data_IF_987104119365
#
_entry.id   IF_987104119365
#
_cell.length_a   1.000
_cell.length_b   1.000
_cell.length_c   1.000
_cell.angle_alpha   90.00
_cell.angle_beta   90.00
_cell.angle_gamma   90.00
#
_symmetry.space_group_name_H-M   'P 1'
#
loop_
_entity.id
_entity.type
_entity.pdbx_description
1 polymer ?
#
# COMPACT_ATOMS: atom_id res chain seq x y z
N UNK A 1 27.19 -34.36 78.26
CA UNK A 1 25.93 -34.76 77.63
C UNK A 1 25.43 -33.97 76.41
N UNK A 2 25.80 -34.14 75.22
CA UNK A 2 25.69 -33.57 74.15
C UNK A 2 24.47 -34.00 72.74
N UNK A 3 24.00 -32.48 72.38
CA UNK A 3 22.79 -32.68 71.51
C UNK A 3 22.93 -31.54 70.84
N UNK A 4 23.62 -31.44 69.68
CA UNK A 4 22.56 -31.48 68.32
C UNK A 4 22.90 -30.49 67.58
N UNK A 5 23.40 -30.05 66.43
CA UNK A 5 23.17 -28.80 65.22
C UNK A 5 21.88 -29.37 64.41
N UNK A 6 21.28 -28.23 63.97
CA UNK A 6 20.73 -28.06 62.59
C UNK A 6 21.27 -26.44 61.77
N UNK A 7 22.22 -26.59 61.73
CA UNK A 7 22.48 -25.99 60.44
C UNK A 7 21.83 -26.30 58.88
N UNK A 8 21.24 -25.62 58.18
CA UNK A 8 20.58 -26.14 57.20
C UNK A 8 21.85 -25.37 56.19
N UNK A 9 22.37 -26.36 55.38
CA UNK A 9 22.85 -25.83 54.19
C UNK A 9 21.86 -26.13 53.22
N UNK A 10 21.80 -24.61 52.23
CA UNK A 10 21.05 -24.88 50.63
C UNK A 10 22.17 -25.21 49.65
N UNK A 11 21.85 -26.41 49.24
CA UNK A 11 22.75 -26.85 47.64
C UNK A 11 22.48 -25.39 46.77
N UNK A 12 22.48 -24.31 45.97
CA UNK A 12 22.49 -23.65 44.67
C UNK A 12 22.91 -24.60 43.79
N UNK A 13 22.16 -25.50 42.84
CA UNK A 13 22.08 -25.65 42.15
C UNK A 13 23.06 -25.24 40.73
N UNK A 14 23.74 -25.02 40.40
CA UNK A 14 23.79 -24.71 39.10
C UNK A 14 23.40 -24.13 37.69
N UNK A 15 23.01 -23.37 36.99
CA UNK A 15 21.96 -23.43 35.57
C UNK A 15 22.28 -24.08 35.03
N UNK A 16 21.90 -25.52 34.31
CA UNK A 16 22.02 -25.81 33.38
C UNK A 16 21.96 -24.66 32.28
N UNK A 17 23.29 -24.44 30.81
CA UNK A 17 23.05 -23.94 29.92
C UNK A 17 21.65 -24.32 28.90
N UNK A 18 20.65 -23.82 28.49
CA UNK A 18 19.94 -23.80 27.28
C UNK A 18 20.43 -23.84 26.06
N UNK A 19 21.09 -24.85 25.86
CA UNK A 19 21.84 -25.30 25.17
C UNK A 19 21.13 -26.06 23.20
N UNK A 20 20.09 -25.88 23.86
CA UNK A 20 18.63 -25.82 22.37
C UNK A 20 17.93 -24.98 21.55
N UNK A 21 18.30 -23.85 22.31
CA UNK A 21 17.83 -22.59 21.31
C UNK A 21 18.53 -21.82 20.94
N UNK A 22 20.16 -22.16 21.39
CA UNK A 22 20.89 -21.07 20.94
C UNK A 22 21.64 -21.42 19.36
N UNK A 23 22.11 -23.32 19.72
CA UNK A 23 22.20 -23.67 18.77
C UNK A 23 21.13 -23.91 17.28
N UNK A 24 19.61 -23.75 17.39
CA UNK A 24 18.97 -23.56 16.43
C UNK A 24 18.82 -21.93 15.44
N UNK A 25 19.11 -20.97 16.30
CA UNK A 25 19.47 -19.33 16.21
C UNK A 25 21.07 -19.66 15.16
N UNK A 26 21.57 -19.94 15.66
CA UNK A 26 22.57 -20.10 14.45
C UNK A 26 22.88 -21.47 13.40
N UNK A 27 22.29 -22.07 13.71
CA UNK A 27 21.64 -22.85 12.25
C UNK A 27 21.12 -22.37 11.25
N UNK A 28 19.99 -21.32 11.89
CA UNK A 28 18.92 -21.11 10.36
C UNK A 28 19.96 -19.65 9.95
N UNK A 29 20.76 -18.80 10.86
CA UNK A 29 21.56 -17.71 10.54
C UNK A 29 22.74 -17.77 9.60
N UNK A 30 23.19 -19.52 9.61
CA UNK A 30 24.24 -19.92 8.56
C UNK A 30 23.51 -20.32 7.52
N UNK A 31 22.13 -20.85 7.66
CA UNK A 31 20.94 -21.25 6.04
C UNK A 31 21.53 -20.22 5.20
N UNK A 32 20.91 -18.93 6.22
CA UNK A 32 20.91 -17.46 5.11
C UNK A 32 21.67 -17.16 4.38
N UNK A 33 23.01 -17.40 4.83
CA UNK A 33 24.19 -16.85 4.77
C UNK A 33 24.93 -17.92 3.38
N UNK A 34 24.42 -18.90 3.39
CA UNK A 34 24.72 -19.74 2.17
C UNK A 34 23.77 -19.82 0.99
N UNK A 35 22.35 -19.35 1.20
CA UNK A 35 21.67 -18.87 -0.15
C UNK A 35 21.91 -17.91 -0.79
N UNK A 36 22.60 -17.08 -0.16
CA UNK A 36 22.72 -15.60 -0.65
C UNK A 36 23.99 -15.34 -1.85
N UNK A 37 25.20 -16.75 -1.79
CA UNK A 37 26.28 -16.84 -2.75
C UNK A 37 25.45 -17.57 -3.73
N UNK A 38 24.49 -17.54 -4.19
CA UNK A 38 24.23 -18.22 -5.69
C UNK A 38 24.50 -17.21 -6.61
N UNK A 39 25.73 -17.32 -7.50
CA UNK A 39 26.01 -16.52 -8.45
C UNK A 39 25.25 -16.06 -9.57
N UNK A 40 25.01 -14.91 -9.68
CA UNK A 40 24.05 -15.06 -10.89
C UNK A 40 25.30 -14.77 -12.10
N UNK A 41 25.15 -15.73 -13.35
CA UNK A 41 26.35 -15.93 -14.46
C UNK A 41 25.28 -15.35 -15.60
N UNK A 42 25.49 -13.76 -16.17
CA UNK A 42 24.80 -13.43 -17.86
C UNK A 42 25.87 -14.14 -18.09
N UNK A 43 24.98 -14.78 -19.34
CA UNK A 43 25.50 -14.96 -20.91
C UNK A 43 24.98 -13.46 -21.22
N UNK A 44 26.08 -12.89 -22.60
CA UNK A 44 25.75 -11.62 -23.12
C UNK A 44 25.64 -11.99 -24.44
N UNK A 45 24.29 -12.53 -25.04
CA UNK A 45 24.23 -12.47 -26.42
C UNK A 45 24.35 -11.37 -27.33
N UNK A 46 25.46 -10.91 -27.84
CA UNK A 46 25.37 -10.16 -28.77
C UNK A 46 25.00 -10.44 -29.80
N UNK A 47 24.88 -9.86 -31.06
CA UNK A 47 24.53 -9.09 -32.22
C UNK A 47 23.57 -8.16 -32.76
N UNK A 48 24.39 -7.36 -33.55
CA UNK A 48 24.03 -5.66 -34.28
C UNK A 48 24.06 -6.13 -35.63
N UNK A 49 23.30 -4.95 -36.38
CA UNK A 49 22.82 -4.65 -37.54
C UNK A 49 21.35 -4.68 -37.71
N UNK A 50 20.61 -4.29 -37.94
CA UNK A 50 20.45 -2.87 -39.44
C UNK A 50 19.63 -3.75 -40.29
N UNK A 51 18.37 -3.44 -40.22
CA UNK A 51 17.81 -2.75 -41.57
C UNK A 51 16.49 -1.41 -41.86
N UNK A 52 16.43 -0.79 -41.93
CA UNK A 52 15.19 -0.38 -42.13
C UNK A 52 14.50 -0.74 -43.55
N UNK A 53 13.26 -1.13 -42.94
CA UNK A 53 12.11 -1.54 -44.55
C UNK A 53 11.05 -1.30 -43.68
N UNK A 54 10.13 -0.22 -44.17
CA UNK A 54 8.68 0.20 -44.35
C UNK A 54 7.90 -0.83 -45.54
N UNK A 55 7.19 -2.05 -45.10
CA UNK A 55 6.19 -2.65 -46.23
C UNK A 55 5.14 -2.65 -45.12
N UNK A 56 4.13 -1.76 -45.06
CA UNK A 56 2.60 -2.62 -45.32
C UNK A 56 2.22 -3.85 -45.87
N UNK A 57 1.24 -5.00 -45.00
CA UNK A 57 0.78 -5.93 -45.54
C UNK A 57 -0.67 -6.13 -44.98
N UNK A 58 -2.11 -5.53 -45.33
CA UNK A 58 -2.91 -6.24 -44.07
C UNK A 58 -3.15 -7.21 -45.12
N UNK A 59 -3.16 -8.76 -45.35
CA UNK A 59 -4.26 -9.35 -45.64
C UNK A 59 -4.20 -10.52 -44.57
N UNK A 60 -5.69 -10.58 -43.78
CA UNK A 60 -5.91 -11.70 -43.28
C UNK A 60 -6.68 -12.69 -44.03
N UNK A 61 -5.69 -13.84 -44.12
CA UNK A 61 -6.15 -15.12 -44.95
C UNK A 61 -6.25 -16.42 -43.35
N UNK A 62 -7.77 -16.54 -43.08
CA UNK A 62 -8.40 -17.49 -42.07
C UNK A 62 -7.78 -19.05 -42.43
N UNK A 63 -6.84 -19.53 -41.60
CA UNK A 63 -6.62 -20.77 -42.05
C UNK A 63 -7.23 -21.82 -40.75
N UNK A 64 -8.10 -22.30 -40.37
CA UNK A 64 -8.60 -23.42 -39.45
C UNK A 64 -8.27 -24.67 -40.14
N UNK A 65 -7.24 -24.97 -39.34
CA UNK A 65 -7.40 -26.65 -38.52
C UNK A 65 -5.77 -26.79 -37.77
N UNK A 66 -6.13 -27.15 -37.00
CA UNK A 66 -5.54 -28.83 -36.43
C UNK A 66 -4.12 -28.27 -35.21
N UNK A 67 -4.22 -28.80 -33.90
CA UNK A 67 -3.39 -29.16 -32.80
C UNK A 67 -2.73 -28.13 -32.05
N UNK A 68 -3.74 -27.64 -31.28
CA UNK A 68 -3.00 -27.14 -29.67
C UNK A 68 -2.37 -28.03 -29.20
N UNK A 69 -1.12 -28.53 -29.52
CA UNK A 69 -0.03 -29.34 -28.16
C UNK A 69 -0.58 -27.82 -26.93
N UNK A 70 -1.28 -28.47 -25.96
CA UNK A 70 -1.08 -28.26 -24.37
C UNK A 70 0.45 -28.35 -23.83
N UNK A 71 1.29 -27.82 -24.53
CA UNK A 71 2.30 -28.01 -23.28
C UNK A 71 2.40 -26.66 -22.31
N UNK A 72 2.01 -27.42 -21.31
CA UNK A 72 1.61 -26.39 -19.97
C UNK A 72 3.40 -26.19 -20.04
N UNK A 73 3.72 -24.66 -20.41
CA UNK A 73 4.87 -23.86 -19.57
C UNK A 73 4.46 -23.63 -18.60
N UNK A 74 4.38 -24.89 -17.39
CA UNK A 74 4.79 -24.02 -15.70
C UNK A 74 6.02 -23.03 -16.21
N UNK A 75 5.60 -21.46 -16.25
CA UNK A 75 6.12 -20.32 -15.87
C UNK A 75 5.71 -20.27 -14.52
N UNK A 76 7.00 -20.75 -13.97
CA UNK A 76 7.16 -20.66 -12.38
C UNK A 76 7.56 -19.41 -12.11
N UNK A 77 6.39 -18.45 -12.37
CA UNK A 77 6.32 -17.03 -11.94
C UNK A 77 5.88 -17.11 -10.24
N UNK A 78 7.11 -17.02 -9.73
CA UNK A 78 6.93 -16.56 -7.95
C UNK A 78 5.92 -15.79 -7.72
N UNK A 79 4.63 -16.33 -8.02
CA UNK A 79 3.92 -15.33 -7.34
C UNK A 79 3.95 -15.31 -5.83
N UNK A 80 4.50 -13.79 -5.67
CA UNK A 80 3.93 -12.94 -4.18
C UNK A 80 2.85 -13.61 -3.89
N UNK A 81 2.95 -14.51 -2.34
CA UNK A 81 1.79 -14.64 -2.33
C UNK A 81 0.98 -13.59 -1.13
N UNK A 82 0.94 -12.28 -1.49
CA UNK A 82 0.21 -11.22 -0.73
C UNK A 82 -0.59 -11.13 -0.82
N UNK A 83 -1.39 -10.52 0.44
CA UNK A 83 -2.59 -10.10 0.40
C UNK A 83 -3.19 -8.74 -0.22
N UNK A 84 -4.28 -8.99 -1.01
CA UNK A 84 -5.12 -7.72 -1.25
C UNK A 84 -5.75 -7.53 -0.76
N UNK A 85 -6.43 -6.41 -0.54
CA UNK A 85 -7.19 -5.53 0.55
C UNK A 85 -7.88 -4.79 -1.02
N UNK A 86 -9.17 -4.50 -0.87
CA UNK A 86 -9.75 -3.43 -1.57
C UNK A 86 -11.41 -3.19 -0.86
N UNK A 87 -11.20 -1.93 -1.08
CA UNK A 87 -12.05 -1.35 0.03
C UNK A 87 -13.50 -0.47 -1.13
N UNK A 88 -14.43 0.18 -0.39
CA UNK A 88 -16.02 0.13 -1.35
C UNK A 88 -17.19 0.81 0.19
N UNK A 89 -18.00 0.76 -0.74
CA UNK A 89 -19.16 1.50 -0.12
C UNK A 89 -20.39 0.75 -1.35
N UNK A 90 -21.47 0.59 -0.59
CA UNK A 90 -22.67 0.57 -1.62
C UNK A 90 -24.09 1.04 -0.46
N UNK A 91 -24.78 1.42 -0.98
CA UNK A 91 -26.31 1.91 -0.98
C UNK A 91 -26.71 0.92 -0.76
N UNK A 92 -27.44 1.25 0.90
CA UNK A 92 -28.61 -0.24 1.19
C UNK A 92 -29.45 0.31 1.49
N UNK A 93 -29.65 1.55 1.57
CA UNK A 93 -31.49 2.11 1.71
C UNK A 93 -31.28 3.51 1.03
N UNK A 94 -32.55 3.72 0.48
CA UNK A 94 -33.06 4.97 0.04
C UNK A 94 -34.49 5.06 0.79
N UNK A 95 -34.47 6.16 1.22
CA UNK A 95 -35.86 6.28 2.03
C UNK A 95 -36.28 7.99 0.64
N UNK A 96 -37.47 7.08 0.15
CA UNK A 96 -38.04 7.65 -1.17
C UNK A 96 -38.57 9.41 -0.71
N UNK A 97 -38.78 9.47 0.48
CA UNK A 97 -39.77 10.45 0.86
C UNK A 97 -38.23 11.44 1.60
N UNK A 98 -37.46 11.18 1.63
CA UNK A 98 -36.35 12.32 2.18
C UNK A 98 -35.05 12.71 0.45
N UNK A 99 -34.93 13.84 0.36
CA UNK A 99 -34.35 14.10 -0.91
C UNK A 99 -33.20 14.70 -0.33
N UNK A 100 -32.36 14.91 0.56
CA UNK A 100 -31.44 15.19 1.36
C UNK A 100 -30.39 13.82 1.54
N UNK A 101 -29.12 13.95 1.12
CA UNK A 101 -27.91 13.37 0.99
C UNK A 101 -28.38 12.79 3.19
N UNK A 102 -28.57 13.19 3.52
CA UNK A 102 -28.50 12.98 5.36
C UNK A 102 -29.72 12.15 5.43
N UNK A 103 -30.51 11.18 4.27
CA UNK A 103 -31.05 10.19 4.61
C UNK A 103 -30.94 8.60 3.66
N UNK A 104 -29.58 8.72 2.80
CA UNK A 104 -29.17 8.00 2.66
C UNK A 104 -28.19 7.02 3.66
N UNK A 105 -28.34 5.45 3.31
CA UNK A 105 -27.82 4.64 4.56
C UNK A 105 -26.66 4.04 3.68
N UNK A 106 -25.20 3.89 4.06
CA UNK A 106 -24.40 3.39 3.43
C UNK A 106 -23.84 2.53 4.44
N UNK A 107 -23.53 0.90 3.44
CA UNK A 107 -22.70 -0.06 4.09
C UNK A 107 -21.57 0.19 3.27
N UNK A 108 -20.02 0.49 4.35
CA UNK A 108 -19.01 0.33 4.22
C UNK A 108 -18.12 -1.34 4.03
N UNK A 109 -17.73 -1.59 2.65
CA UNK A 109 -17.15 -2.83 2.95
C UNK A 109 -15.80 -3.02 3.12
N UNK A 110 -14.79 -3.81 3.47
CA UNK A 110 -13.33 -4.37 3.17
C UNK A 110 -13.24 -5.65 2.72
N UNK A 111 -12.64 -5.80 1.64
CA UNK A 111 -12.38 -7.25 1.15
C UNK A 111 -10.92 -7.21 1.26
N UNK A 112 -10.56 -8.46 1.75
CA UNK A 112 -9.74 -9.08 1.67
C UNK A 112 -9.04 -10.62 0.48
N UNK A 113 -8.02 -10.74 0.33
CA UNK A 113 -7.80 -12.01 -0.85
C UNK A 113 -6.69 -12.56 -0.83
N UNK A 114 -6.38 -14.08 -0.15
CA UNK A 114 -4.95 -14.10 0.03
C UNK A 114 -4.52 -15.08 -0.95
N UNK A 115 -5.30 -15.27 -2.39
CA UNK A 115 -4.89 -15.98 -2.99
C UNK A 115 -5.00 -15.42 -4.51
N UNK A 116 -4.58 -14.35 -4.05
CA UNK A 116 -4.06 -13.45 -5.23
C UNK A 116 -5.98 -12.94 -6.26
N UNK A 117 -6.77 -12.40 -5.90
CA UNK A 117 -7.93 -12.06 -5.91
C UNK A 117 -8.82 -13.16 -6.61
N UNK A 118 -8.90 -14.70 -6.42
CA UNK A 118 -9.79 -15.62 -6.53
C UNK A 118 -10.74 -15.52 -5.80
N UNK A 119 -10.65 -15.76 -4.73
CA UNK A 119 -11.95 -15.36 -3.42
C UNK A 119 -11.42 -14.67 -2.63
N UNK A 120 -12.66 -14.10 -2.04
CA UNK A 120 -12.62 -12.32 -1.26
C UNK A 120 -13.31 -12.78 0.00
N UNK A 121 -12.89 -12.59 1.52
CA UNK A 121 -13.45 -12.15 2.75
C UNK A 121 -14.06 -10.88 3.23
N UNK A 122 -15.09 -11.04 3.45
CA UNK A 122 -15.77 -9.75 3.33
C UNK A 122 -15.97 -9.28 4.71
N UNK A 123 -15.53 -8.16 5.00
CA UNK A 123 -15.85 -7.35 6.27
C UNK A 123 -16.52 -6.42 6.10
N UNK A 124 -17.09 -6.42 6.96
CA UNK A 124 -18.42 -5.17 7.74
C UNK A 124 -18.38 -4.20 8.62
N UNK A 125 -18.52 -2.53 7.85
CA UNK A 125 -18.42 -1.83 9.08
C UNK A 125 -19.49 -1.01 8.71
N UNK A 126 -19.70 -0.13 9.53
CA UNK A 126 -20.60 1.06 9.96
C UNK A 126 -19.58 2.60 9.98
N UNK A 127 -18.78 2.79 8.83
CA UNK A 127 -18.00 3.38 8.38
C UNK A 127 -18.34 4.80 7.85
N UNK A 128 -19.60 4.43 7.08
CA UNK A 128 -19.63 5.37 5.70
C UNK A 128 -19.22 5.37 4.36
N UNK A 129 -18.86 6.25 4.00
CA UNK A 129 -18.38 5.92 2.69
C UNK A 129 -17.11 6.26 2.80
N UNK A 130 -16.30 5.20 1.79
CA UNK A 130 -14.87 4.92 1.87
C UNK A 130 -14.03 5.57 0.32
N UNK A 131 -13.23 6.45 0.60
CA UNK A 131 -13.02 7.69 -0.34
C UNK A 131 -11.98 7.07 -1.19
N UNK A 132 -10.89 6.31 -0.57
CA UNK A 132 -9.57 5.90 -1.53
C UNK A 132 -8.95 4.88 -0.32
N UNK A 133 -8.09 4.40 -1.15
CA UNK A 133 -6.82 3.25 -0.37
C UNK A 133 -5.81 3.67 -0.90
N UNK A 134 -5.28 4.49 0.43
CA UNK A 134 -4.01 5.00 0.04
C UNK A 134 -3.01 4.33 0.92
N UNK A 135 -1.20 4.12 0.48
CA UNK A 135 0.04 3.25 1.03
C UNK A 135 0.56 4.40 1.88
N UNK A 136 0.37 4.76 3.09
CA UNK A 136 1.26 5.59 3.35
C UNK A 136 2.00 5.22 4.90
N UNK A 137 3.36 5.38 4.73
CA UNK A 137 4.31 4.50 5.10
C UNK A 137 3.96 3.86 5.86
N UNK A 138 4.07 2.53 4.77
CA UNK A 138 3.76 0.95 4.83
C UNK A 138 2.59 0.67 5.51
N UNK A 139 1.11 1.96 5.77
CA UNK A 139 0.22 1.60 6.31
C UNK A 139 -0.91 1.70 5.10
N UNK A 140 -1.44 0.72 4.82
CA UNK A 140 -2.82 1.19 4.35
C UNK A 140 -3.93 2.28 4.76
N UNK A 141 -4.03 3.21 4.32
CA UNK A 141 -5.10 4.53 4.86
C UNK A 141 -6.24 4.53 3.92
N UNK A 142 -7.39 4.32 4.74
CA UNK A 142 -8.54 4.28 4.25
C UNK A 142 -9.12 5.72 4.78
N UNK A 143 -9.63 6.95 4.43
CA UNK A 143 -10.68 7.96 4.74
C UNK A 143 -12.13 7.20 4.61
N UNK A 144 -13.02 7.80 5.40
CA UNK A 144 -13.96 7.72 5.29
C UNK A 144 -14.82 9.78 5.64
N UNK A 145 -15.97 9.20 4.98
CA UNK A 145 -16.93 10.32 4.91
C UNK A 145 -17.38 10.79 6.35
N UNK A 146 -17.41 10.03 7.39
CA UNK A 146 -17.76 10.23 8.77
C UNK A 146 -16.39 11.36 9.30
N UNK A 147 -15.93 11.71 8.74
CA UNK A 147 -14.57 12.46 9.23
C UNK A 147 -13.27 11.64 9.98
N UNK A 148 -13.43 10.17 9.65
CA UNK A 148 -12.58 9.54 10.15
C UNK A 148 -11.55 8.83 9.09
N UNK A 149 -10.52 8.81 9.53
CA UNK A 149 -9.51 7.33 9.06
C UNK A 149 -9.70 6.29 9.59
N UNK A 150 -9.09 5.13 8.86
CA UNK A 150 -8.67 3.73 9.21
C UNK A 150 -7.80 3.18 8.84
N UNK A 151 -6.73 2.46 9.17
CA UNK A 151 -5.74 2.02 8.59
C UNK A 151 -5.22 0.61 9.22
N UNK A 152 -4.74 0.00 8.46
CA UNK A 152 -3.78 -1.63 8.57
C UNK A 152 -2.49 -1.31 8.25
N UNK A 153 -1.83 -2.67 9.05
CA UNK A 153 -0.49 -2.24 8.64
C UNK A 153 -0.25 -4.19 7.71
N UNK A 154 -1.32 -5.40 7.95
CA UNK A 154 -1.36 -6.44 7.81
C UNK A 154 -2.35 -6.80 6.89
N UNK A 155 -3.77 -5.67 5.96
CA UNK A 155 -4.96 -5.76 5.61
C UNK A 155 -5.76 -7.05 6.40
N UNK A 156 -5.54 -7.27 7.57
CA UNK A 156 -6.41 -7.95 8.54
C UNK A 156 -7.21 -7.13 9.40
N UNK A 157 -6.18 -6.59 10.58
CA UNK A 157 -6.85 -6.04 11.38
C UNK A 157 -6.58 -4.68 10.93
N UNK A 158 -7.60 -3.55 11.78
CA UNK A 158 -8.34 -2.42 11.41
C UNK A 158 -8.25 -1.24 12.68
N UNK A 159 -7.51 -0.32 12.66
CA UNK A 159 -7.61 0.73 13.51
C UNK A 159 -8.14 1.93 13.23
N UNK A 160 -9.16 3.28 13.95
CA UNK A 160 -8.69 4.48 13.50
C UNK A 160 -7.17 4.96 13.50
N UNK A 161 -7.09 5.98 12.70
CA UNK A 161 -6.30 6.88 13.09
C UNK A 161 -6.94 8.34 13.20
N UNK A 162 -6.02 8.74 14.28
CA UNK A 162 -6.33 9.51 14.94
C UNK A 162 -5.32 11.39 14.41
N UNK A 163 -4.21 11.31 13.98
CA UNK A 163 -3.15 12.03 13.94
C UNK A 163 -3.22 12.73 12.89
N UNK A 164 -4.26 11.95 11.74
CA UNK A 164 -4.74 12.65 10.35
C UNK A 164 -5.45 13.55 10.08
N UNK A 165 -5.74 14.40 9.22
CA UNK A 165 -6.60 15.76 9.60
C UNK A 165 -8.11 14.75 9.10
N UNK A 166 -8.98 15.23 10.04
CA UNK A 166 -10.57 14.28 9.77
C UNK A 166 -11.07 15.45 7.97
N UNK A 167 -11.98 14.29 7.91
CA UNK A 167 -12.61 14.34 6.61
C UNK A 167 -11.81 15.36 5.50
N UNK A 168 -10.19 14.02 5.28
CA UNK A 168 -9.85 14.41 4.20
C UNK A 168 -9.53 13.16 3.00
N UNK A 169 -9.74 13.67 2.04
CA UNK A 169 -10.84 12.27 0.72
C UNK A 169 -9.21 11.51 0.29
N UNK A 170 -8.09 11.67 0.34
CA UNK A 170 -7.21 11.21 -0.22
C UNK A 170 -5.70 11.19 0.64
N UNK A 171 -4.81 10.74 0.69
CA UNK A 171 -3.07 11.26 0.73
C UNK A 171 -2.52 10.51 -0.43
N UNK A 172 -1.08 10.87 0.62
CA UNK A 172 0.07 10.85 -0.56
C UNK A 172 1.27 10.60 0.87
N UNK A 173 1.85 10.35 0.50
CA UNK A 173 3.51 9.96 1.19
C UNK A 173 4.52 9.41 0.69
N UNK A 174 6.06 10.48 0.37
CA UNK A 174 7.17 10.20 0.03
C UNK A 174 8.54 10.57 0.61
N UNK A 175 9.20 10.52 1.00
CA UNK A 175 10.30 10.82 1.26
C UNK A 175 10.17 11.04 3.06
N UNK A 176 9.32 10.92 3.75
CA UNK A 176 8.98 11.42 4.80
C UNK A 176 8.06 12.55 5.20
N UNK A 177 7.32 12.94 4.03
CA UNK A 177 6.08 14.03 3.76
C UNK A 177 4.87 13.39 3.53
N UNK A 178 4.14 13.62 4.23
CA UNK A 178 2.69 13.46 4.15
C UNK A 178 1.59 14.17 3.56
N UNK A 179 0.68 14.05 2.55
CA UNK A 179 0.25 14.84 2.21
C UNK A 179 -1.39 14.11 2.58
N UNK A 180 -2.48 15.50 2.85
CA UNK A 180 -3.95 15.38 3.18
C UNK A 180 -4.61 15.90 2.23
N UNK A 181 -5.51 15.23 1.35
CA UNK A 181 -6.19 16.31 0.33
C UNK A 181 -7.49 16.30 0.64
N UNK A 182 -8.43 17.90 0.53
CA UNK A 182 -9.38 17.92 1.02
C UNK A 182 -9.61 18.04 2.49
N UNK A 183 -8.94 17.98 3.25
CA UNK A 183 -8.77 18.38 4.76
C UNK A 183 -10.53 19.17 5.13
N UNK A 184 -11.49 18.76 5.82
CA UNK A 184 -12.36 19.23 6.16
C UNK A 184 -13.48 20.11 5.03
N UNK A 185 -13.54 19.70 3.83
CA UNK A 185 -13.15 20.26 2.43
C UNK A 185 -12.49 21.86 1.99
N UNK A 186 -10.90 21.61 2.69
CA UNK A 186 -10.24 22.51 2.28
C UNK A 186 -9.59 22.34 1.16
N UNK A 187 -8.21 23.07 1.22
CA UNK A 187 -7.35 22.76 -0.09
C UNK A 187 -6.56 21.65 0.04
N UNK A 188 -5.47 21.54 0.61
CA UNK A 188 -4.47 20.53 1.11
C UNK A 188 -3.87 20.61 2.34
N UNK A 189 -3.55 19.72 2.99
CA UNK A 189 -2.31 19.48 4.28
C UNK A 189 -1.00 18.73 4.17
N UNK A 190 -0.02 19.59 4.79
CA UNK A 190 1.45 18.99 4.88
C UNK A 190 1.32 18.62 6.31
N UNK A 191 2.03 17.26 6.37
CA UNK A 191 3.57 16.82 7.52
C UNK A 191 4.30 16.40 6.99
N UNK A 192 5.37 16.32 8.23
CA UNK A 192 6.81 15.29 7.83
C UNK A 192 7.36 14.92 9.11
N UNK A 193 5.75 14.81 9.90
CA UNK A 193 6.18 14.07 11.14
C UNK A 193 4.81 12.93 11.07
N UNK A 194 3.69 13.03 10.68
CA UNK A 194 2.80 12.52 10.49
C UNK A 194 1.49 12.80 11.71
N UNK A 195 1.69 13.76 12.48
CA UNK A 195 1.40 14.11 13.34
C UNK A 195 0.92 15.83 13.75
N UNK A 196 2.05 16.32 13.12
CA UNK A 196 1.26 17.79 12.83
C UNK A 196 1.29 18.48 11.46
N UNK A 197 0.41 19.15 10.80
CA UNK A 197 -0.34 19.07 9.91
C UNK A 197 -0.66 20.52 9.66
N UNK A 198 -0.11 21.11 8.62
CA UNK A 198 -0.24 22.83 8.01
C UNK A 198 -0.75 22.69 6.92
N UNK A 199 -1.55 23.47 6.59
CA UNK A 199 -2.48 23.53 5.25
C UNK A 199 -1.68 24.54 4.44
N UNK A 200 -1.60 24.13 3.55
CA UNK A 200 -0.49 24.81 2.47
C UNK A 200 -1.66 25.43 1.53
N UNK A 201 -1.39 27.18 0.90
CA UNK A 201 -2.27 28.14 0.49
C UNK A 201 -2.20 28.02 -0.93
N UNK A 202 -1.62 26.84 -1.47
CA UNK A 202 -1.55 27.02 -2.96
C UNK A 202 -2.94 26.69 -3.93
N UNK A 203 -3.78 26.57 -3.20
CA UNK A 203 -5.36 26.72 -3.68
C UNK A 203 -5.63 25.15 -3.57
N UNK A 204 -7.27 24.90 -4.65
CA UNK A 204 -7.57 23.54 -4.31
C UNK A 204 -6.85 22.79 -4.94
N UNK A 205 -6.19 21.95 -4.86
CA UNK A 205 -5.43 20.55 -4.73
C UNK A 205 -6.40 19.63 -4.26
N UNK A 206 -6.91 18.48 -5.48
CA UNK A 206 -7.66 17.15 -5.05
C UNK A 206 -6.32 15.73 -4.96
N UNK A 207 -5.36 15.65 -5.68
CA UNK A 207 -4.82 14.89 -5.29
C UNK A 207 -3.19 15.08 -5.82
N UNK A 208 -2.19 14.26 -5.67
CA UNK A 208 -0.77 14.02 -5.43
C UNK A 208 -0.43 12.94 -5.21
N UNK A 209 1.18 12.42 -6.02
CA UNK A 209 1.50 11.48 -6.00
C UNK A 209 3.30 11.81 -5.93
N UNK A 210 3.94 11.05 -5.23
CA UNK A 210 5.62 10.94 -5.18
C UNK A 210 6.17 9.56 -6.17
N UNK A 211 6.74 10.18 -7.09
CA UNK A 211 7.70 9.31 -7.73
C UNK A 211 9.11 10.09 -8.17
N UNK A 212 9.67 9.13 -8.43
CA UNK A 212 11.10 9.64 -8.99
C UNK A 212 11.82 10.47 -8.30
N UNK A 213 11.62 10.61 -6.90
CA UNK A 213 12.25 12.21 -5.75
C UNK A 213 11.38 13.27 -6.25
N UNK A 214 10.10 13.39 -6.73
CA UNK A 214 9.74 14.34 -7.15
C UNK A 214 8.10 14.71 -6.80
N UNK A 215 7.38 15.23 -6.12
CA UNK A 215 5.80 15.16 -5.70
C UNK A 215 5.34 16.15 -7.12
N UNK A 216 3.96 15.53 -7.01
CA UNK A 216 3.13 15.89 -8.41
C UNK A 216 1.30 16.21 -7.46
N UNK A 217 1.46 17.64 -7.50
CA UNK A 217 0.02 17.66 -6.64
C UNK A 217 -0.99 18.49 -8.03
N UNK A 218 -2.05 18.04 -7.85
CA UNK A 218 -2.95 19.07 -8.80
C UNK A 218 -4.56 18.79 -8.53
N UNK A 219 -5.23 19.93 -9.14
CA UNK A 219 -6.92 19.76 -8.49
C UNK A 219 -6.90 21.12 -9.60
N UNK A 220 -8.16 21.54 -9.34
CA UNK A 220 -8.55 23.48 -10.36
C UNK A 220 -7.65 24.21 -10.19
N UNK A 221 -6.79 24.40 -9.11
CA UNK A 221 -5.66 25.49 -9.12
C UNK A 221 -4.28 25.16 -9.92
N UNK A 222 -4.03 24.44 -10.68
CA UNK A 222 -2.87 23.64 -11.53
C UNK A 222 -2.59 22.75 -11.00
N UNK A 223 -1.05 22.32 -12.04
CA UNK A 223 -0.27 21.12 -11.56
C UNK A 223 0.80 21.88 -10.93
N UNK A 224 1.18 21.29 -10.03
CA UNK A 224 2.50 21.80 -8.92
C UNK A 224 3.44 21.03 -9.01
N UNK A 225 4.60 21.24 -8.96
CA UNK A 225 5.99 20.28 -8.74
C UNK A 225 6.84 20.92 -7.37
N UNK A 226 7.04 19.71 -6.69
CA UNK A 226 7.56 19.87 -5.47
C UNK A 226 9.23 18.71 -5.36
N UNK A 227 10.67 19.57 -5.72
CA UNK A 227 11.89 18.60 -5.80
C UNK A 227 12.16 18.73 -4.55
N UNK A 228 11.95 19.46 -3.51
CA UNK A 228 12.31 19.22 -1.95
C UNK A 228 10.88 18.78 -1.14
N UNK A 229 10.51 17.54 -1.15
CA UNK A 229 10.04 16.81 -1.04
C UNK A 229 8.69 17.67 -0.15
N UNK A 230 8.15 18.81 -0.96
CA UNK A 230 7.11 19.66 -0.35
C UNK A 230 7.61 20.83 0.30
N UNK A 231 8.65 21.37 0.37
CA UNK A 231 9.37 22.39 1.10
C UNK A 231 8.94 23.70 0.00
N UNK A 232 8.74 23.70 -1.45
CA UNK A 232 8.33 24.62 -1.98
C UNK A 232 8.00 23.59 -3.04
N UNK A 233 6.93 24.43 -3.74
CA UNK A 233 5.95 24.40 -5.17
C UNK A 233 5.89 25.15 -6.02
N UNK A 234 6.32 24.53 -7.36
CA UNK A 234 6.67 25.61 -8.20
C UNK A 234 5.32 24.83 -9.42
N UNK A 235 4.37 25.79 -10.03
CA UNK A 235 3.16 25.83 -10.62
C UNK A 235 3.92 25.40 -12.03
N UNK A 236 3.32 23.99 -12.57
CA UNK A 236 3.87 23.91 -14.23
C UNK A 236 2.80 24.85 -15.00
N UNK A 237 3.34 25.16 -15.98
CA UNK A 237 2.58 25.74 -17.48
C UNK A 237 1.67 24.43 -17.83
N UNK A 238 1.15 24.50 -17.79
CA UNK A 238 0.24 23.61 -18.28
C UNK A 238 -0.56 23.91 -19.21
N UNK A 239 0.11 23.75 -20.48
CA UNK A 239 -0.34 24.29 -21.97
C UNK A 239 -1.97 23.15 -21.79
N UNK A 240 -3.34 24.41 -21.79
CA UNK A 240 -4.36 24.42 -21.85
C UNK A 240 -4.97 23.42 -21.20
N UNK A 241 -5.85 23.12 -20.32
CA UNK A 241 -6.99 23.01 -19.82
C UNK A 241 -8.11 22.01 -20.99
N UNK A 242 -7.92 20.33 -21.04
CA UNK A 242 -8.75 19.71 -21.65
C UNK A 242 -10.30 20.04 -20.75
N UNK A 243 -10.79 20.94 -21.04
CA UNK A 243 -12.65 20.71 -21.13
C UNK A 243 -12.93 21.15 -22.54
N UNK A 244 -13.36 19.26 -23.04
CA UNK A 244 -14.80 19.96 -24.11
C UNK A 244 -16.00 19.13 -23.02
#
# INVERSE_FOLDING_TARGET
MSVKLTNRCYKLGSPKPLLGNQVRHILIIFSLFLFSLTIISCTRSSTTNSDNETTTDNETTTDNETTVDIETTTDNTTTSSGLFVAVGWRLYKTDPYCLLNACLEYESRILTSSDNGVTWDTFFGNLGLLTSIDLIDKKMMVPTSGGNTIYTEDGLSWYYERNFPRDSEKFAYGNGTYLAFNPNWLTFAISFDGMTWNVNPIGLISDGVFGNNIFIIGGNSGIFKSKDYGVSWTKTDSGTWLYD
#
